data_IF_233007694571
#
_entry.id   IF_233007694571
#
_cell.length_a   1.000
_cell.length_b   1.000
_cell.length_c   1.000
_cell.angle_alpha   90.00
_cell.angle_beta   90.00
_cell.angle_gamma   90.00
#
_symmetry.space_group_name_H-M   'P 1'
#
loop_
_entity.id
_entity.type
_entity.pdbx_description
1 polymer ?
#
# COMPACT_ATOMS: atom_id res chain seq x y z
N UNK A 1 73.89 56.93 31.41
CA UNK A 1 72.99 57.65 31.01
C UNK A 1 71.61 56.74 30.21
N UNK A 2 70.31 57.00 29.94
CA UNK A 2 69.31 56.51 28.98
C UNK A 2 68.73 55.06 29.52
N UNK A 3 67.72 54.30 30.84
CA UNK A 3 66.71 54.48 30.25
C UNK A 3 65.70 53.62 28.88
N UNK A 4 64.52 53.70 29.64
CA UNK A 4 63.49 52.96 28.44
C UNK A 4 63.63 51.18 28.64
N UNK A 5 62.52 50.48 28.43
CA UNK A 5 60.83 50.88 29.00
C UNK A 5 60.22 49.48 28.97
N UNK A 6 59.18 49.28 30.16
CA UNK A 6 58.43 47.99 30.12
C UNK A 6 57.04 48.35 29.25
N UNK A 7 56.74 47.44 28.66
CA UNK A 7 55.61 46.95 27.60
C UNK A 7 55.43 45.74 27.52
N UNK A 8 54.34 44.25 28.17
CA UNK A 8 53.88 44.26 28.11
C UNK A 8 52.84 43.96 26.77
N UNK A 9 52.22 42.55 27.19
CA UNK A 9 51.52 41.75 26.56
C UNK A 9 52.23 40.93 25.09
N UNK A 10 51.75 39.84 25.22
CA UNK A 10 51.11 38.78 24.26
C UNK A 10 51.16 37.13 23.68
N UNK A 11 50.28 36.59 24.54
CA UNK A 11 50.31 35.32 24.43
C UNK A 11 49.89 35.37 22.77
N UNK A 12 50.88 34.40 21.69
CA UNK A 12 50.19 34.68 20.49
C UNK A 12 49.69 32.74 20.50
N UNK A 13 48.14 32.97 21.40
CA UNK A 13 47.07 31.94 21.35
C UNK A 13 47.09 31.15 19.72
N UNK A 14 47.51 30.36 19.51
CA UNK A 14 47.57 29.32 18.29
C UNK A 14 46.52 29.23 18.04
N UNK A 15 45.91 29.99 16.56
CA UNK A 15 44.64 30.65 15.62
C UNK A 15 43.85 28.52 15.56
N UNK A 16 43.26 28.44 16.28
CA UNK A 16 42.50 26.41 15.77
C UNK A 16 41.92 26.87 14.56
N UNK A 17 42.68 26.65 13.65
CA UNK A 17 42.42 25.21 12.29
C UNK A 17 40.75 26.00 12.31
N UNK A 18 40.12 26.97 11.32
CA UNK A 18 38.70 27.05 11.05
C UNK A 18 38.37 25.58 10.16
N UNK A 19 37.04 24.94 10.57
CA UNK A 19 36.94 23.88 10.48
C UNK A 19 36.72 24.60 8.40
N UNK A 20 37.33 23.74 7.49
CA UNK A 20 36.70 23.67 6.48
C UNK A 20 35.51 23.32 6.08
N UNK A 21 34.26 24.07 6.87
CA UNK A 21 32.73 23.78 6.55
C UNK A 21 32.44 25.05 6.15
N UNK A 22 32.41 25.10 5.03
CA UNK A 22 31.77 26.90 4.25
C UNK A 22 30.08 26.78 4.28
N UNK A 23 29.30 26.56 5.80
CA UNK A 23 27.92 26.54 5.91
C UNK A 23 27.81 28.04 6.57
N UNK A 24 28.96 29.03 5.95
CA UNK A 24 28.37 30.55 6.17
C UNK A 24 27.62 31.06 4.75
N UNK A 25 26.59 31.03 5.17
CA UNK A 25 25.36 31.31 4.49
C UNK A 25 25.97 32.49 3.31
N UNK A 26 26.24 32.44 1.95
CA UNK A 26 25.68 33.38 0.95
C UNK A 26 24.41 33.68 0.64
N UNK A 27 23.69 35.15 0.76
CA UNK A 27 22.17 35.25 -0.07
C UNK A 27 22.19 34.91 -1.36
N UNK A 28 20.73 34.26 -1.14
CA UNK A 28 20.19 32.60 -1.95
C UNK A 28 20.16 33.37 -3.65
N UNK A 29 21.03 34.25 -4.33
CA UNK A 29 21.11 34.78 -5.19
C UNK A 29 22.05 34.34 -6.56
N UNK A 30 23.03 33.55 -5.85
CA UNK A 30 23.96 32.86 -6.81
C UNK A 30 24.47 31.36 -6.79
N UNK A 31 24.04 30.95 -6.18
CA UNK A 31 23.75 28.97 -6.40
C UNK A 31 23.64 28.38 -7.79
N UNK A 32 25.13 28.52 -8.49
CA UNK A 32 24.94 28.30 -9.63
C UNK A 32 24.66 26.62 -9.22
N UNK A 33 23.66 26.02 -10.16
CA UNK A 33 23.25 24.32 -10.17
C UNK A 33 24.55 23.84 -9.79
N UNK A 34 25.06 22.64 -8.55
CA UNK A 34 25.81 22.22 -8.21
C UNK A 34 26.13 20.60 -9.40
N UNK A 35 25.10 20.71 -9.93
CA UNK A 35 24.77 19.60 -11.09
C UNK A 35 25.00 20.11 -12.06
N UNK A 36 25.09 19.55 -13.11
CA UNK A 36 25.12 19.36 -14.67
C UNK A 36 23.50 19.77 -15.13
N UNK A 37 23.02 20.75 -16.28
CA UNK A 37 21.85 20.57 -16.25
C UNK A 37 21.38 19.52 -16.94
N UNK A 38 22.26 18.69 -17.41
CA UNK A 38 21.64 17.33 -18.44
C UNK A 38 21.70 16.18 -17.22
N UNK A 39 22.13 16.21 -15.78
CA UNK A 39 21.75 15.87 -15.30
C UNK A 39 20.25 14.99 -14.49
N UNK A 40 19.80 14.33 -14.72
CA UNK A 40 18.71 13.23 -14.65
C UNK A 40 18.70 12.87 -13.04
N UNK A 41 17.97 12.82 -12.48
CA UNK A 41 17.94 12.34 -11.32
C UNK A 41 16.26 11.07 -11.14
N UNK A 42 16.86 9.59 -10.66
CA UNK A 42 15.69 8.85 -10.29
C UNK A 42 15.44 8.42 -8.93
N UNK A 43 13.96 8.63 -8.08
CA UNK A 43 13.79 8.97 -7.38
C UNK A 43 12.58 7.33 -7.11
N UNK A 44 13.17 6.42 -6.36
CA UNK A 44 12.45 5.42 -6.50
C UNK A 44 12.17 4.91 -5.00
N UNK A 45 11.51 3.59 -4.46
CA UNK A 45 11.65 2.79 -3.34
C UNK A 45 12.23 2.06 -3.41
N UNK A 46 13.16 1.84 -2.22
CA UNK A 46 14.33 0.25 -2.78
C UNK A 46 13.46 -0.82 -2.10
N UNK A 47 12.95 -1.83 -3.68
CA UNK A 47 12.15 -2.77 -3.25
C UNK A 47 13.26 -4.15 -2.90
N UNK A 48 12.75 -5.23 -2.07
CA UNK A 48 12.94 -6.51 -1.86
C UNK A 48 13.62 -7.09 -2.57
N UNK A 49 14.89 -7.44 -2.31
CA UNK A 49 15.88 -8.53 -2.99
C UNK A 49 14.70 -9.78 -3.12
N UNK A 50 14.20 -10.07 -4.24
CA UNK A 50 13.84 -11.05 -4.75
C UNK A 50 14.30 -12.26 -4.54
N UNK A 51 15.44 -12.50 -3.99
CA UNK A 51 16.24 -13.47 -3.97
C UNK A 51 16.32 -14.25 -2.29
N UNK A 52 16.39 -13.25 -1.28
CA UNK A 52 16.58 -13.00 0.00
C UNK A 52 15.75 -12.43 0.96
N UNK A 53 15.27 -13.54 1.63
CA UNK A 53 13.79 -13.76 2.78
C UNK A 53 13.99 -12.43 3.76
N UNK A 54 15.11 -11.96 3.55
CA UNK A 54 15.67 -10.90 4.96
C UNK A 54 14.67 -9.12 4.80
N UNK A 55 13.91 -9.75 6.20
CA UNK A 55 12.99 -8.34 6.11
C UNK A 55 14.09 -7.07 6.43
N UNK A 56 15.14 -6.97 6.05
CA UNK A 56 15.99 -6.19 6.81
C UNK A 56 16.00 -4.36 5.74
N UNK A 57 15.71 -3.52 6.09
CA UNK A 57 15.45 -1.95 5.73
C UNK A 57 15.08 -1.67 4.52
N UNK A 58 13.84 -2.43 3.86
CA UNK A 58 13.66 -2.02 2.50
C UNK A 58 12.09 -0.86 2.76
N UNK A 59 12.79 0.40 3.58
CA UNK A 59 11.85 0.94 3.13
C UNK A 59 12.23 2.35 3.14
N UNK A 60 13.36 2.60 2.75
CA UNK A 60 14.34 3.83 2.26
C UNK A 60 13.80 4.50 0.52
N UNK A 61 13.92 5.61 0.55
CA UNK A 61 13.99 6.45 -0.69
C UNK A 61 15.19 6.67 -1.33
N UNK A 62 15.10 5.96 -2.54
CA UNK A 62 16.52 6.04 -3.15
C UNK A 62 16.51 7.23 -4.42
N UNK A 63 17.87 8.41 -4.10
CA UNK A 63 17.73 9.37 -5.34
C UNK A 63 19.10 8.54 -6.41
N UNK A 64 19.12 8.37 -7.37
CA UNK A 64 19.89 8.26 -8.12
C UNK A 64 20.28 8.62 -9.44
N UNK A 65 21.76 9.38 -10.05
CA UNK A 65 21.51 9.43 -11.31
C UNK A 65 21.42 8.89 -12.62
N UNK A 66 20.85 9.34 -13.71
CA UNK A 66 20.84 8.32 -14.91
C UNK A 66 21.58 8.86 -14.87
N UNK A 67 22.51 7.67 -16.20
CA UNK A 67 23.85 7.61 -16.59
C UNK A 67 23.91 8.52 -18.04
N UNK A 68 24.56 9.62 -18.22
CA UNK A 68 24.50 10.19 -19.14
C UNK A 68 25.69 9.97 -20.54
N UNK A 69 26.81 9.01 -19.91
CA UNK A 69 27.77 8.90 -21.05
C UNK A 69 27.68 6.80 -21.01
N UNK A 70 27.94 6.48 -22.32
CA UNK A 70 28.04 5.14 -22.92
C UNK A 70 29.57 4.48 -21.84
N UNK A 71 29.42 3.85 -21.58
CA UNK A 71 30.95 3.19 -20.77
C UNK A 71 31.72 2.73 -22.21
N UNK A 72 32.97 2.67 -21.78
CA UNK A 72 33.84 2.38 -22.62
C UNK A 72 34.75 1.35 -22.10
N UNK A 73 34.91 0.46 -22.83
CA UNK A 73 35.82 -1.20 -22.43
C UNK A 73 37.32 -0.42 -22.34
N UNK A 74 38.35 -0.26 -21.92
CA UNK A 74 39.20 -0.07 -21.78
C UNK A 74 40.10 -1.20 -23.08
N UNK A 75 40.87 -0.66 -24.09
CA UNK A 75 41.53 -1.51 -25.15
C UNK A 75 42.74 -2.88 -24.24
N UNK A 76 43.33 -2.43 -23.63
CA UNK A 76 44.40 -3.39 -22.93
C UNK A 76 44.14 -4.37 -21.82
N UNK A 77 43.64 -3.63 -20.54
CA UNK A 77 42.68 -5.26 -19.83
C UNK A 77 41.14 -4.92 -20.17
N UNK A 78 40.46 -4.45 -20.60
CA UNK A 78 39.18 -5.01 -21.09
C UNK A 78 38.50 -4.43 -19.89
N UNK A 79 38.76 -3.61 -18.99
CA UNK A 79 37.82 -2.28 -17.59
C UNK A 79 36.85 -1.75 -18.41
N UNK A 80 36.16 -1.65 -17.85
CA UNK A 80 34.49 -1.05 -17.65
C UNK A 80 35.17 0.25 -17.50
N UNK A 81 35.17 1.33 -18.30
CA UNK A 81 35.65 2.75 -18.01
C UNK A 81 34.22 3.59 -18.09
N UNK A 82 34.23 4.99 -17.60
CA UNK A 82 33.07 6.04 -17.57
C UNK A 82 33.78 7.64 -17.27
N UNK A 83 33.38 8.32 -18.45
CA UNK A 83 33.02 9.74 -17.57
C UNK A 83 32.42 10.48 -17.37
N UNK A 84 31.59 9.44 -16.41
CA UNK A 84 30.26 10.01 -15.45
C UNK A 84 30.42 9.85 -14.21
N UNK A 85 30.59 10.76 -13.33
CA UNK A 85 30.66 10.49 -11.67
C UNK A 85 29.30 10.05 -11.33
N UNK A 86 28.75 11.06 -11.45
CA UNK A 86 26.96 10.51 -10.85
C UNK A 86 26.50 9.30 -10.86
N UNK A 87 26.98 8.48 -11.98
CA UNK A 87 26.35 6.83 -11.70
C UNK A 87 27.22 6.25 -10.33
N UNK A 88 28.20 6.84 -9.71
CA UNK A 88 28.25 6.43 -9.09
C UNK A 88 27.51 7.28 -7.35
N UNK A 89 26.49 7.73 -7.38
CA UNK A 89 26.14 8.86 -6.56
C UNK A 89 24.74 8.02 -6.16
N UNK A 90 25.00 7.68 -4.85
CA UNK A 90 23.08 7.39 -4.43
C UNK A 90 22.70 7.70 -3.17
N UNK A 91 21.98 8.74 -3.28
CA UNK A 91 21.60 9.09 -1.53
C UNK A 91 20.02 8.55 -1.57
N UNK A 92 20.38 8.26 0.05
CA UNK A 92 19.24 7.45 0.84
C UNK A 92 18.63 8.57 1.61
N UNK A 93 17.16 8.43 1.68
CA UNK A 93 15.99 9.25 2.08
C UNK A 93 14.95 8.78 3.05
N UNK A 94 14.49 8.92 4.37
CA UNK A 94 13.35 8.25 4.83
C UNK A 94 12.25 8.96 4.36
N UNK A 95 11.51 9.90 3.55
CA UNK A 95 10.60 10.04 2.61
C UNK A 95 10.65 10.79 1.02
N UNK A 96 9.61 10.48 0.41
CA UNK A 96 9.82 11.20 -1.14
C UNK A 96 9.96 12.54 -0.50
N UNK A 97 9.16 13.07 -0.17
CA UNK A 97 9.32 14.73 0.35
C UNK A 97 10.86 15.22 0.23
N UNK A 98 11.43 14.48 1.47
CA UNK A 98 12.49 14.83 1.56
C UNK A 98 13.76 14.51 0.41
N UNK A 99 13.48 13.81 -0.65
CA UNK A 99 14.51 13.42 -1.66
C UNK A 99 13.75 14.81 -2.75
N UNK A 100 12.33 15.13 -3.18
CA UNK A 100 11.65 15.93 -3.99
C UNK A 100 12.19 17.43 -3.37
N UNK A 101 12.14 18.04 -2.00
CA UNK A 101 12.70 18.77 -1.79
C UNK A 101 14.36 19.14 -1.86
N UNK A 102 15.40 17.57 -1.96
CA UNK A 102 16.71 17.98 -2.12
C UNK A 102 16.86 18.25 -3.64
N UNK A 103 16.25 17.46 -4.72
CA UNK A 103 16.03 17.62 -6.23
C UNK A 103 15.82 19.03 -6.32
N UNK A 104 14.86 19.29 -5.86
CA UNK A 104 14.59 21.08 -6.38
C UNK A 104 15.35 22.00 -5.52
N UNK A 105 15.91 21.99 -4.76
CA UNK A 105 17.27 22.97 -4.18
C UNK A 105 18.27 22.49 -4.78
N UNK A 106 18.50 21.59 -5.48
CA UNK A 106 19.92 21.64 -6.03
C UNK A 106 19.20 21.70 -8.02
N UNK A 107 18.27 22.24 -8.38
CA UNK A 107 18.00 22.15 -9.27
C UNK A 107 18.09 20.48 -10.67
N UNK A 108 17.84 20.04 -10.12
CA UNK A 108 17.83 18.69 -10.84
C UNK A 108 16.68 18.44 -11.55
N UNK A 109 16.68 18.25 -12.28
CA UNK A 109 15.49 17.27 -13.43
C UNK A 109 14.98 15.94 -12.75
N UNK A 110 13.68 15.67 -12.38
CA UNK A 110 13.93 13.99 -11.76
C UNK A 110 12.75 13.70 -12.05
N UNK A 111 12.70 12.35 -11.91
CA UNK A 111 11.48 11.75 -12.39
C UNK A 111 11.15 10.46 -10.72
N UNK A 112 10.16 10.38 -10.76
CA UNK A 112 9.32 9.25 -9.02
C UNK A 112 8.85 8.07 -9.96
N UNK A 113 9.36 7.35 -9.85
CA UNK A 113 9.14 5.64 -9.63
C UNK A 113 8.39 5.26 -8.17
N UNK A 114 6.97 5.36 -8.48
CA UNK A 114 5.95 4.82 -7.53
C UNK A 114 6.37 3.16 -7.53
N UNK A 115 6.44 2.33 -6.36
CA UNK A 115 6.61 1.18 -6.18
C UNK A 115 4.89 0.93 -6.92
N UNK A 116 5.36 -0.45 -7.42
CA UNK A 116 4.24 -1.44 -8.55
C UNK A 116 2.82 -1.79 -7.73
N UNK A 117 2.99 -1.36 -6.52
CA UNK A 117 1.98 -1.85 -5.52
C UNK A 117 0.98 -0.38 -5.45
N UNK A 118 1.62 0.57 -5.56
CA UNK A 118 0.30 2.02 -5.37
C UNK A 118 0.14 2.62 -6.27
N UNK A 119 0.41 2.24 -7.44
CA UNK A 119 -0.55 3.13 -8.92
C UNK A 119 -0.73 1.02 -9.52
N UNK A 120 -2.22 1.10 -9.21
CA UNK A 120 -3.63 0.39 -9.81
C UNK A 120 -2.88 -0.90 -10.57
N UNK A 121 -3.05 -1.82 -9.78
CA UNK A 121 -3.72 -2.94 -10.33
C UNK A 121 -4.62 -3.49 -11.59
N UNK A 122 -4.97 -2.06 -12.71
CA UNK A 122 -5.46 -2.46 -13.55
C UNK A 122 -5.11 -3.28 -15.00
N UNK A 123 -5.63 -4.23 -15.42
CA UNK A 123 -5.70 -4.79 -16.24
C UNK A 123 -5.37 -6.22 -17.24
N UNK A 124 -4.01 -6.75 -16.57
CA UNK A 124 -3.70 -7.77 -16.81
C UNK A 124 -3.38 -9.00 -16.20
N UNK A 125 -2.84 -8.53 -14.89
CA UNK A 125 -2.70 -9.80 -14.03
C UNK A 125 -4.34 -10.12 -13.29
N UNK A 126 -5.69 -9.07 -13.19
CA UNK A 126 -6.52 -9.14 -12.22
C UNK A 126 -7.10 -9.99 -12.43
N UNK A 127 -7.59 -10.79 -13.95
CA UNK A 127 -8.22 -12.21 -14.10
C UNK A 127 -7.95 -12.88 -13.34
N UNK A 128 -6.58 -13.52 -13.10
CA UNK A 128 -6.20 -14.57 -12.66
C UNK A 128 -6.63 -14.79 -10.67
N UNK A 129 -6.11 -13.59 -10.41
CA UNK A 129 -6.34 -13.43 -9.13
C UNK A 129 -8.09 -12.70 -8.59
N UNK A 130 -8.81 -12.53 -9.68
CA UNK A 130 -10.38 -12.48 -9.67
C UNK A 130 -10.69 -13.22 -9.45
N UNK A 131 -10.82 -14.57 -10.07
CA UNK A 131 -11.04 -15.83 -10.36
C UNK A 131 -10.70 -16.42 -9.09
N UNK A 132 -9.18 -16.63 -8.56
CA UNK A 132 -9.10 -17.09 -7.74
C UNK A 132 -9.45 -16.97 -6.36
N UNK A 133 -9.80 -15.56 -5.90
CA UNK A 133 -10.55 -14.82 -5.43
C UNK A 133 -11.72 -14.94 -4.95
N UNK A 134 -12.50 -15.06 -6.14
CA UNK A 134 -14.47 -15.60 -6.77
C UNK A 134 -14.30 -17.10 -6.12
N UNK A 135 -13.64 -18.02 -6.50
CA UNK A 135 -13.31 -19.56 -6.00
C UNK A 135 -13.05 -19.60 -4.63
N UNK A 136 -12.20 -19.16 -4.13
CA UNK A 136 -12.18 -18.84 -3.05
C UNK A 136 -13.24 -18.57 -1.90
N UNK A 137 -14.07 -17.41 -2.30
CA UNK A 137 -15.36 -17.08 -1.82
C UNK A 137 -16.65 -18.04 -1.87
N UNK A 138 -16.69 -18.74 -3.04
CA UNK A 138 -17.75 -19.57 -3.52
C UNK A 138 -17.26 -20.81 -2.49
N UNK A 139 -16.13 -21.25 -2.60
CA UNK A 139 -15.77 -23.06 -1.86
C UNK A 139 -16.65 -22.02 -0.36
N UNK A 140 -15.89 -20.72 0.03
CA UNK A 140 -16.75 -20.50 1.71
C UNK A 140 -17.64 -20.51 1.56
N UNK A 141 -18.33 -19.92 0.99
CA UNK A 141 -20.16 -19.72 0.99
C UNK A 141 -20.84 -21.10 1.12
N UNK A 142 -20.31 -21.95 0.03
CA UNK A 142 -20.29 -23.71 0.15
C UNK A 142 -20.84 -24.44 1.55
N UNK A 143 -19.60 -23.98 1.96
CA UNK A 143 -18.94 -24.44 3.19
C UNK A 143 -19.55 -23.78 4.27
N UNK A 144 -20.21 -22.47 4.61
CA UNK A 144 -20.74 -21.96 5.36
C UNK A 144 -22.46 -22.12 5.37
N UNK A 145 -22.81 -22.11 3.86
CA UNK A 145 -24.29 -22.89 3.82
C UNK A 145 -24.78 -24.04 4.74
N UNK A 146 -23.57 -25.35 3.93
CA UNK A 146 -23.71 -26.51 4.52
C UNK A 146 -23.50 -26.60 6.13
N UNK A 147 -22.58 -25.99 7.02
CA UNK A 147 -22.42 -25.54 8.43
C UNK A 147 -23.82 -25.44 8.66
N UNK A 148 -24.74 -24.15 8.22
CA UNK A 148 -25.86 -23.66 8.67
C UNK A 148 -26.96 -24.82 8.14
N UNK A 149 -26.97 -25.79 7.48
CA UNK A 149 -27.77 -26.95 7.20
C UNK A 149 -28.84 -26.01 6.18
N UNK A 150 -27.97 -25.19 4.88
CA UNK A 150 -28.90 -24.34 3.91
C UNK A 150 -28.27 -24.83 2.47
N UNK A 151 -27.96 -26.04 2.68
CA UNK A 151 -27.26 -26.93 1.64
C UNK A 151 -27.98 -26.65 -0.08
N UNK A 152 -29.44 -26.58 0.43
CA UNK A 152 -30.22 -26.61 -0.83
C UNK A 152 -30.25 -25.31 -1.65
N UNK A 153 -30.01 -24.27 -0.70
CA UNK A 153 -29.76 -22.68 -1.36
C UNK A 153 -28.70 -22.52 -2.01
N UNK A 154 -27.44 -23.28 -1.72
CA UNK A 154 -26.17 -22.89 -2.52
C UNK A 154 -26.21 -22.11 -3.95
N UNK A 155 -27.09 -22.76 -4.58
CA UNK A 155 -26.85 -22.08 -6.11
C UNK A 155 -27.51 -20.79 -6.05
N UNK A 156 -28.81 -20.43 -5.22
CA UNK A 156 -29.29 -19.44 -5.07
C UNK A 156 -28.31 -18.05 -5.02
N UNK A 157 -27.14 -18.59 -3.56
CA UNK A 157 -26.42 -17.83 -3.59
C UNK A 157 -25.15 -17.57 -4.17
N UNK A 158 -24.86 -18.63 -4.79
CA UNK A 158 -24.14 -18.61 -6.23
C UNK A 158 -24.15 -17.33 -7.06
N UNK A 159 -25.57 -17.83 -7.59
CA UNK A 159 -26.06 -16.63 -8.96
C UNK A 159 -26.41 -15.19 -8.12
N UNK A 160 -27.08 -15.01 -6.45
CA UNK A 160 -26.64 -13.69 -5.87
C UNK A 160 -25.06 -13.30 -5.80
N UNK A 161 -24.26 -14.05 -5.81
CA UNK A 161 -22.82 -13.64 -5.18
C UNK A 161 -22.18 -13.60 -6.97
N UNK A 162 -22.62 -14.27 -8.42
CA UNK A 162 -22.09 -13.18 -9.45
C UNK A 162 -22.53 -12.14 -10.49
N UNK A 163 -24.13 -12.23 -9.67
CA UNK A 163 -24.80 -10.90 -10.27
C UNK A 163 -24.47 -9.66 -9.37
N UNK A 164 -23.68 -9.72 -8.33
CA UNK A 164 -23.24 -8.60 -7.51
C UNK A 164 -22.55 -7.58 -7.91
N UNK A 165 -21.91 -8.15 -8.53
CA UNK A 165 -20.56 -7.09 -9.59
C UNK A 165 -21.82 -6.22 -10.67
N UNK A 166 -22.59 -6.20 -11.42
CA UNK A 166 -23.73 -5.87 -12.05
C UNK A 166 -24.85 -5.16 -11.38
N UNK A 167 -25.11 -5.93 -10.09
CA UNK A 167 -26.20 -4.97 -9.41
C UNK A 167 -25.67 -3.82 -8.55
N UNK A 168 -24.43 -3.36 -8.34
CA UNK A 168 -23.50 -2.35 -7.75
C UNK A 168 -24.08 -2.87 -6.01
N UNK A 169 -24.01 -4.08 -5.53
CA UNK A 169 -24.24 -3.99 -4.53
C UNK A 169 -23.29 -3.88 -3.39
N UNK A 170 -24.22 -2.74 -2.78
CA UNK A 170 -23.04 -2.13 -1.59
C UNK A 170 -21.99 -3.11 -0.51
N UNK A 171 -20.94 -2.52 -0.22
CA UNK A 171 -19.86 -3.37 0.81
C UNK A 171 -20.46 -3.09 2.44
N UNK A 172 -20.79 -4.18 2.88
CA UNK A 172 -21.33 -4.67 4.37
C UNK A 172 -21.29 -3.50 4.95
N UNK A 173 -20.00 -3.53 5.80
CA UNK A 173 -19.59 -2.32 7.49
C UNK A 173 -19.73 -0.90 7.12
N UNK A 174 -19.46 -0.41 5.86
CA UNK A 174 -19.37 0.61 5.71
C UNK A 174 -21.00 1.60 5.27
N UNK A 175 -22.01 0.52 5.42
CA UNK A 175 -23.41 0.93 5.17
C UNK A 175 -24.82 0.53 6.05
N UNK A 176 -24.08 -0.52 6.89
CA UNK A 176 -24.85 -0.94 7.78
C UNK A 176 -24.30 -1.02 9.20
N UNK A 177 -24.41 -1.29 10.19
CA UNK A 177 -23.44 -1.26 11.58
C UNK A 177 -24.05 -2.60 12.58
N UNK A 178 -24.86 -3.41 11.75
CA UNK A 178 -25.42 -4.64 12.25
C UNK A 178 -25.82 -5.27 11.36
N UNK A 179 -25.70 -6.66 11.05
CA UNK A 179 -25.79 -7.77 9.78
C UNK A 179 -27.16 -8.03 9.64
N UNK A 180 -27.75 -8.09 11.04
CA UNK A 180 -29.33 -7.98 11.29
C UNK A 180 -29.60 -6.46 10.19
N UNK A 181 -29.01 -5.45 10.11
CA UNK A 181 -29.56 -3.83 9.40
C UNK A 181 -30.04 -4.43 8.17
N UNK A 182 -28.79 -5.29 7.32
CA UNK A 182 -29.53 -5.69 6.18
C UNK A 182 -30.65 -6.52 5.44
N UNK A 183 -30.64 -7.53 6.71
CA UNK A 183 -32.06 -8.44 6.16
C UNK A 183 -33.35 -6.95 6.57
N UNK A 184 -33.22 -6.20 7.29
CA UNK A 184 -34.78 -5.79 7.76
C UNK A 184 -34.60 -4.59 7.02
N UNK A 185 -33.93 -4.13 5.70
CA UNK A 185 -33.86 -3.02 4.67
C UNK A 185 -34.67 -3.47 3.80
N UNK A 186 -36.11 -2.62 3.60
CA UNK A 186 -37.12 -2.59 2.59
C UNK A 186 -36.17 -2.29 0.86
N UNK A 187 -35.37 -1.48 1.07
CA UNK A 187 -34.96 -1.26 -0.56
C UNK A 187 -34.15 -2.01 -0.91
N UNK A 188 -33.97 -3.35 -0.63
CA UNK A 188 -32.72 -4.08 -0.94
C UNK A 188 -33.74 -5.84 -1.49
N UNK A 189 -33.11 -5.96 -2.52
CA UNK A 189 -33.88 -7.44 -3.26
C UNK A 189 -32.94 -8.35 -2.15
N UNK A 190 -33.83 -9.27 -2.59
CA UNK A 190 -33.11 -10.49 -1.78
C UNK A 190 -32.08 -10.95 -2.01
N UNK A 191 -31.93 -11.10 -3.49
CA UNK A 191 -30.25 -11.83 -3.70
C UNK A 191 -29.00 -10.41 -3.39
N UNK A 192 -29.68 -8.89 -3.31
CA UNK A 192 -28.79 -8.11 -2.94
C UNK A 192 -28.55 -8.72 -0.99
N UNK A 193 -29.21 -8.69 -0.45
CA UNK A 193 -29.19 -9.52 0.73
C UNK A 193 -28.45 -10.61 1.14
N UNK A 194 -28.67 -11.40 0.18
CA UNK A 194 -27.42 -12.25 0.51
C UNK A 194 -26.31 -12.52 -0.07
N UNK A 195 -25.99 -11.77 -1.11
CA UNK A 195 -24.79 -11.04 -1.45
C UNK A 195 -24.27 -10.21 -0.21
N UNK A 196 -24.98 -9.47 -0.16
CA UNK A 196 -24.13 -8.50 1.07
C UNK A 196 -23.69 -9.24 2.30
N UNK A 197 -24.52 -10.46 2.44
CA UNK A 197 -24.36 -11.00 4.34
C UNK A 197 -23.80 -11.54 3.53
N UNK A 198 -23.42 -12.47 2.78
CA UNK A 198 -22.33 -13.49 2.33
C UNK A 198 -20.92 -12.59 2.31
N UNK A 199 -21.03 -11.55 2.14
CA UNK A 199 -19.80 -10.56 1.68
C UNK A 199 -18.92 -10.40 3.09
N UNK A 200 -20.27 -9.79 4.09
CA UNK A 200 -19.62 -9.40 5.24
C UNK A 200 -19.00 -10.90 5.74
N UNK A 201 -19.48 -11.97 5.62
CA UNK A 201 -19.33 -13.14 6.33
C UNK A 201 -17.84 -13.31 5.44
N UNK A 202 -17.69 -13.55 4.62
CA UNK A 202 -16.18 -13.95 4.15
C UNK A 202 -15.38 -12.69 4.57
N UNK A 203 -15.85 -11.18 5.06
CA UNK A 203 -14.74 -10.18 5.75
C UNK A 203 -14.66 -10.59 7.07
N UNK A 204 -15.62 -11.03 7.96
CA UNK A 204 -15.28 -11.33 9.17
C UNK A 204 -14.69 -12.51 9.66
N UNK A 205 -14.66 -13.87 8.58
CA UNK A 205 -14.08 -15.00 8.47
C UNK A 205 -12.69 -14.78 8.06
N UNK A 206 -12.20 -13.70 7.23
CA UNK A 206 -10.48 -13.36 6.87
C UNK A 206 -10.06 -12.82 8.05
N UNK A 207 -10.59 -12.16 9.05
CA UNK A 207 -10.48 -11.32 10.38
C UNK A 207 -9.88 -12.45 11.21
N UNK A 208 -10.62 -13.52 11.43
CA UNK A 208 -10.96 -14.50 12.26
C UNK A 208 -9.88 -15.52 12.22
N UNK A 209 -9.36 -15.47 10.99
CA UNK A 209 -8.42 -16.40 10.81
C UNK A 209 -6.90 -15.81 10.66
N UNK A 210 -6.91 -14.78 10.10
CA UNK A 210 -5.62 -13.37 10.67
C UNK A 210 -5.05 -13.61 12.24
N UNK A 211 -6.24 -13.75 13.09
CA UNK A 211 -6.06 -13.42 14.11
C UNK A 211 -5.53 -14.94 15.01
N UNK A 212 -6.21 -16.33 14.50
CA UNK A 212 -5.40 -17.54 14.93
C UNK A 212 -4.56 -17.66 14.09
N UNK A 213 -4.11 -16.98 13.31
CA UNK A 213 -2.46 -17.13 12.88
C UNK A 213 -1.29 -16.35 13.48
N UNK A 214 -1.46 -16.00 14.87
CA UNK A 214 -1.03 -15.18 15.38
C UNK A 214 -0.27 -13.44 15.01
N UNK A 215 -0.77 -12.59 14.32
CA UNK A 215 -0.92 -11.93 14.12
C UNK A 215 -1.76 -10.41 15.30
N UNK A 216 -1.50 -10.15 16.16
CA UNK A 216 -2.28 -9.53 17.30
C UNK A 216 -2.79 -8.03 16.73
N UNK A 217 -3.72 -8.18 15.42
CA UNK A 217 -3.80 -6.97 14.98
C UNK A 217 -5.40 -6.43 15.91
N UNK A 218 -6.51 -6.87 15.63
CA UNK A 218 -7.94 -7.02 16.23
C UNK A 218 -8.00 -7.03 17.29
N UNK A 219 -8.37 -6.37 18.40
CA UNK A 219 -8.93 -6.38 19.76
C UNK A 219 -10.42 -6.37 20.38
N UNK A 220 -10.72 -7.07 18.71
CA UNK A 220 -12.42 -7.23 18.82
C UNK A 220 -12.81 -8.85 18.40
N UNK A 221 -13.25 -9.65 18.87
CA UNK A 221 -13.86 -10.56 18.72
C UNK A 221 -14.60 -10.97 17.49
N UNK A 222 -14.61 -11.74 16.74
CA UNK A 222 -15.48 -11.81 15.38
C UNK A 222 -17.07 -11.74 15.45
N UNK A 223 -17.47 -10.97 14.00
CA UNK A 223 -18.77 -10.34 14.45
C UNK A 223 -19.26 -11.77 13.20
N UNK A 224 -18.27 -12.57 12.68
CA UNK A 224 -19.57 -13.66 11.91
C UNK A 224 -20.51 -14.49 12.79
N UNK A 225 -20.96 -14.28 14.14
CA UNK A 225 -21.76 -15.43 14.93
C UNK A 225 -23.58 -14.54 14.13
N UNK A 226 -22.81 -13.30 13.99
CA UNK A 226 -24.26 -12.04 14.48
C UNK A 226 -24.72 -12.40 12.07
N UNK A 227 -23.61 -12.24 11.59
CA UNK A 227 -23.63 -12.49 10.40
C UNK A 227 -24.61 -14.02 9.97
N UNK A 228 -24.16 -14.65 10.45
CA UNK A 228 -24.57 -16.19 10.78
C UNK A 228 -26.01 -16.50 10.70
N UNK A 229 -26.57 -15.43 11.80
CA UNK A 229 -27.75 -15.72 12.76
C UNK A 229 -28.70 -14.51 11.92
N UNK A 230 -28.18 -13.66 10.93
CA UNK A 230 -28.74 -12.86 10.21
C UNK A 230 -28.94 -13.12 8.20
N UNK A 231 -28.37 -14.39 8.49
CA UNK A 231 -28.59 -15.34 7.07
C UNK A 231 -29.51 -16.19 7.34
N UNK A 232 -29.71 -17.09 8.58
CA UNK A 232 -30.60 -17.61 8.99
C UNK A 232 -32.00 -17.01 9.60
N UNK A 233 -32.46 -15.58 9.40
CA UNK A 233 -33.08 -15.44 9.54
C UNK A 233 -33.97 -14.64 8.15
N UNK A 234 -32.93 -14.17 7.49
CA UNK A 234 -33.62 -13.96 6.45
C UNK A 234 -34.05 -14.99 5.41
N UNK A 235 -33.34 -16.51 5.63
CA UNK A 235 -34.01 -17.68 4.91
C UNK A 235 -35.27 -18.25 5.55
N UNK A 236 -35.04 -17.85 6.96
CA UNK A 236 -36.59 -17.75 7.73
C UNK A 236 -38.06 -17.26 7.04
N UNK A 237 -38.14 -15.86 6.83
CA UNK A 237 -38.53 -14.78 6.37
C UNK A 237 -38.95 -15.06 4.80
N UNK A 238 -38.15 -15.85 4.14
CA UNK A 238 -38.35 -15.74 2.42
C UNK A 238 -39.35 -16.89 2.56
N UNK A 239 -38.89 -18.51 3.36
CA UNK A 239 -39.80 -19.35 3.40
C UNK A 239 -41.07 -19.33 4.17
N UNK A 240 -41.18 -18.14 5.15
CA UNK A 240 -42.75 -17.95 5.50
C UNK A 240 -43.30 -17.00 4.40
N UNK A 241 -42.92 -16.73 3.34
CA UNK A 241 -43.04 -15.15 2.37
C UNK A 241 -43.82 -16.62 1.60
N UNK A 242 -43.19 -17.42 1.09
CA UNK A 242 -43.39 -18.19 -0.16
C UNK A 242 -44.59 -19.08 0.67
N UNK A 243 -44.75 -19.47 1.89
CA UNK A 243 -45.73 -20.59 2.20
C UNK A 243 -46.84 -19.78 2.91
N UNK A 244 -47.24 -18.02 2.55
CA UNK A 244 -48.34 -17.21 2.58
C UNK A 244 -48.46 -16.78 1.23
N UNK A 245 -48.09 -17.36 0.38
CA UNK A 245 -48.38 -17.01 -1.07
C UNK A 245 -49.08 -18.44 -1.84
N UNK A 246 -48.78 -19.36 -1.60
CA UNK A 246 -49.30 -20.62 -1.30
C UNK A 246 -50.65 -20.78 -1.12
N UNK A 247 -50.78 -20.62 0.16
CA UNK A 247 -52.18 -20.56 1.11
C UNK A 247 -53.09 -19.28 -0.04
N UNK A 248 -52.64 -18.50 -0.47
CA UNK A 248 -53.59 -17.47 -1.05
C UNK A 248 -53.59 -17.66 -2.71
N UNK A 249 -53.18 -18.44 -3.52
CA UNK A 249 -53.32 -19.05 -4.60
C UNK A 249 -54.07 -19.99 -5.04
N UNK A 250 -54.38 -21.17 -2.99
CA UNK A 250 -54.71 -22.45 -2.79
C UNK A 250 -56.88 -22.18 -2.23
N UNK A 251 -56.59 -20.64 -2.26
CA UNK A 251 -58.43 -19.89 -1.72
C UNK A 251 -59.22 -19.83 -2.70
#
# INVERSE_FOLDING_TARGET
MEKVDSFSSTDPHLPLGTPSNDNTLAPASARQPTFPTDAVARIYKLSRSATTSAKGHSQGWRLVFERRSTPVIEPLMGYTGGGDTLTQVALSFPTLEAALRYAERQGLTFVVQHPAGSQQADKTAGANETAKGARARKVFSDATLDRLGLSAIQGSYGQALDGAAGRNDPSGPKNWSTPMGVVRDPALTLEAKRSILMNWAWTEYLMDQATTEGMPESRWPSRLGEVEAALLALERDVAAGQDALADREAA
#
